data_IF_134166362963
#
_entry.id   IF_134166362963
#
_cell.length_a   1.000
_cell.length_b   1.000
_cell.length_c   1.000
_cell.angle_alpha   90.00
_cell.angle_beta   90.00
_cell.angle_gamma   90.00
#
_symmetry.space_group_name_H-M   'P 1'
#
loop_
_entity.id
_entity.type
_entity.pdbx_description
1 polymer ?
#
# COMPACT_ATOMS: atom_id res chain seq x y z
N UNK A 1 4.13 17.68 6.43
CA UNK A 1 4.14 16.50 5.94
C UNK A 1 3.75 16.64 4.59
N UNK A 2 4.19 16.08 3.44
CA UNK A 2 3.69 16.66 1.38
C UNK A 2 2.42 15.55 1.63
N UNK A 3 1.25 16.17 0.45
CA UNK A 3 0.30 15.43 0.09
C UNK A 3 0.78 13.74 -0.21
N UNK A 4 2.17 13.67 -1.02
CA UNK A 4 2.14 12.21 -1.57
C UNK A 4 2.82 11.51 -0.26
N UNK A 5 3.48 12.20 0.86
CA UNK A 5 3.95 11.28 1.78
C UNK A 5 2.90 10.58 2.57
N UNK A 6 1.84 11.36 2.66
CA UNK A 6 0.31 10.80 3.38
C UNK A 6 0.16 9.85 2.91
N UNK A 7 -0.07 9.83 1.48
CA UNK A 7 -0.64 8.42 0.77
C UNK A 7 0.42 7.24 0.72
N UNK A 8 1.55 7.41 0.79
CA UNK A 8 2.23 6.54 1.51
C UNK A 8 2.24 5.61 2.55
N UNK A 9 2.34 6.57 3.35
CA UNK A 9 2.16 6.28 5.24
C UNK A 9 0.44 5.34 4.93
N UNK A 10 -0.29 6.10 4.75
CA UNK A 10 -1.72 5.61 4.57
C UNK A 10 -1.51 4.16 4.01
N UNK A 11 -1.04 4.12 2.66
CA UNK A 11 -0.40 2.90 1.97
C UNK A 11 -0.20 1.83 2.73
N UNK A 12 0.93 1.92 3.34
CA UNK A 12 1.50 1.24 4.24
C UNK A 12 0.99 1.02 5.18
N UNK A 13 0.07 1.56 5.92
CA UNK A 13 -0.28 1.71 6.97
C UNK A 13 -1.51 0.11 7.22
N UNK A 14 -2.22 0.80 6.28
CA UNK A 14 -3.83 -0.43 5.75
C UNK A 14 -3.16 -1.75 4.93
N UNK A 15 -2.05 -1.82 4.55
CA UNK A 15 -1.13 -3.17 4.49
C UNK A 15 -0.77 -3.78 5.69
N UNK A 16 0.08 -3.12 6.58
CA UNK A 16 0.18 -3.45 7.99
C UNK A 16 -0.82 -4.04 8.85
N UNK A 17 -2.31 -3.70 8.56
CA UNK A 17 -3.33 -3.82 9.31
C UNK A 17 -3.90 -4.51 8.64
N UNK A 18 -4.14 -4.57 7.36
CA UNK A 18 -4.57 -6.36 6.90
C UNK A 18 -4.17 -7.39 7.18
N UNK A 19 -2.67 -7.49 7.10
CA UNK A 19 -1.79 -8.20 7.06
C UNK A 19 -2.02 -9.02 8.85
N UNK A 20 -1.66 -7.73 9.49
CA UNK A 20 -2.01 -8.57 10.91
C UNK A 20 -3.87 -9.03 11.19
N UNK A 21 -4.64 -8.41 10.57
CA UNK A 21 -5.80 -9.28 11.04
C UNK A 21 -5.89 -10.20 10.06
N UNK A 22 -5.29 -10.18 8.78
CA UNK A 22 -5.17 -11.50 8.25
C UNK A 22 -4.24 -12.69 8.85
N UNK A 23 -3.66 -12.36 9.87
CA UNK A 23 -2.45 -13.70 10.58
C UNK A 23 -3.57 -13.48 11.52
N UNK A 24 -4.08 -12.78 12.44
CA UNK A 24 -4.81 -12.87 13.40
C UNK A 24 -6.28 -13.91 13.16
N UNK A 25 -6.88 -13.70 12.11
CA UNK A 25 -8.14 -14.45 11.61
C UNK A 25 -7.58 -16.09 11.35
N UNK A 26 -6.52 -16.36 10.99
CA UNK A 26 -5.53 -17.39 10.96
C UNK A 26 -5.04 -18.04 11.52
N UNK A 27 -4.75 -17.22 12.77
CA UNK A 27 -3.75 -18.29 14.26
C UNK A 27 -5.21 -18.25 15.26
N UNK A 28 -5.97 -17.26 15.44
CA UNK A 28 -6.86 -17.03 16.27
C UNK A 28 -8.07 -17.79 16.00
N UNK A 29 -8.66 -17.11 15.07
CA UNK A 29 -10.12 -17.52 14.78
C UNK A 29 -10.29 -18.72 13.89
N UNK A 30 -9.01 -19.13 13.19
CA UNK A 30 -8.67 -20.79 12.63
C UNK A 30 -9.41 -20.33 11.01
N UNK A 31 -9.84 -19.14 10.96
CA UNK A 31 -10.81 -18.72 9.91
C UNK A 31 -9.85 -19.27 8.30
N UNK A 32 -10.73 -20.18 7.60
CA UNK A 32 -10.40 -20.96 6.33
C UNK A 32 -10.07 -20.21 5.30
N UNK A 33 -10.78 -19.25 5.41
CA UNK A 33 -10.60 -17.36 4.26
C UNK A 33 -9.25 -17.21 4.61
N UNK A 34 -8.47 -17.17 6.04
CA UNK A 34 -7.57 -16.17 5.78
C UNK A 34 -6.22 -16.94 5.96
N UNK A 35 -6.45 -18.71 5.79
CA UNK A 35 -5.01 -19.48 4.71
C UNK A 35 -4.75 -18.66 3.79
N UNK A 36 -3.38 -18.54 3.58
CA UNK A 36 -2.28 -17.80 2.88
C UNK A 36 -2.63 -18.76 1.32
N UNK A 37 -2.70 -17.80 0.23
CA UNK A 37 -2.78 -18.66 -0.68
C UNK A 37 -3.91 -19.82 -1.58
N UNK A 38 -4.96 -19.88 -0.35
CA UNK A 38 -5.71 -20.56 -0.69
C UNK A 38 -6.90 -20.23 -1.49
N UNK A 39 -7.71 -20.67 -2.05
CA UNK A 39 -8.67 -19.94 -3.32
C UNK A 39 -9.78 -19.07 -2.49
N UNK A 40 -10.06 -19.39 -1.55
CA UNK A 40 -10.95 -18.45 -0.32
C UNK A 40 -10.41 -17.33 0.16
N UNK A 41 -9.04 -16.98 -0.03
CA UNK A 41 -7.99 -15.87 0.08
C UNK A 41 -8.03 -15.24 -0.51
N UNK A 42 -7.50 -15.53 -2.14
CA UNK A 42 -7.54 -14.95 -3.17
C UNK A 42 -8.90 -13.71 -3.53
N UNK A 43 -10.20 -14.48 -2.84
CA UNK A 43 -11.29 -13.74 -3.36
C UNK A 43 -11.37 -12.70 -1.73
N UNK A 44 -11.00 -12.91 -0.54
CA UNK A 44 -11.68 -12.31 0.90
C UNK A 44 -10.76 -11.67 1.48
N UNK A 45 -8.99 -11.85 0.81
CA UNK A 45 -8.19 -11.04 0.90
C UNK A 45 -7.39 -10.11 0.53
N UNK A 46 -6.97 -10.50 -0.26
CA UNK A 46 -6.20 -10.11 -1.60
C UNK A 46 -6.69 -8.97 -2.30
N UNK A 47 -7.97 -8.87 -2.60
CA UNK A 47 -8.72 -7.34 -3.07
C UNK A 47 -7.95 -6.49 -2.35
N UNK A 48 -8.27 -6.34 -0.58
CA UNK A 48 -8.15 -5.35 0.34
C UNK A 48 -6.32 -5.28 0.04
N UNK A 49 -5.84 -6.50 0.18
CA UNK A 49 -3.94 -6.01 -0.04
C UNK A 49 -3.82 -5.24 -1.39
N UNK A 50 -4.35 -5.38 -2.79
CA UNK A 50 -4.33 -4.62 -3.86
C UNK A 50 -4.89 -3.93 -3.73
N UNK A 51 -5.85 -3.29 -2.99
CA UNK A 51 -6.59 -1.84 -2.86
C UNK A 51 -5.34 -1.03 -2.40
N UNK A 52 -4.69 -1.75 -0.97
CA UNK A 52 -3.67 -0.44 -0.32
C UNK A 52 -2.08 -0.57 -1.18
N UNK A 53 -2.19 -1.76 -1.94
CA UNK A 53 -0.75 -1.48 -2.68
C UNK A 53 -0.87 -0.49 -3.88
N UNK A 54 -2.28 -0.09 -4.59
CA UNK A 54 -2.43 0.58 -5.72
C UNK A 54 -2.11 2.41 -4.91
N UNK A 55 -2.88 2.36 -3.94
CA UNK A 55 -2.70 3.77 -2.98
C UNK A 55 -1.05 3.88 -2.29
N UNK A 56 -0.62 2.82 -2.45
CA UNK A 56 0.90 3.07 -1.87
C UNK A 56 1.63 3.12 -3.66
N UNK A 57 1.53 2.54 -4.57
CA UNK A 57 2.21 3.09 -5.40
C UNK A 57 1.28 4.36 -6.01
N UNK A 58 0.47 4.78 -5.99
CA UNK A 58 -0.06 6.25 -6.61
C UNK A 58 1.02 7.51 -5.33
N UNK A 59 0.85 6.94 -3.71
CA UNK A 59 1.69 7.91 -3.53
C UNK A 59 3.19 8.26 -3.70
N UNK A 60 3.90 6.98 -4.16
CA UNK A 60 5.17 7.18 -4.76
C UNK A 60 5.05 7.44 -6.33
N UNK A 61 4.08 7.47 -7.16
CA UNK A 61 4.25 8.19 -8.22
C UNK A 61 4.25 9.53 -8.10
N UNK A 62 3.54 10.10 -7.09
CA UNK A 62 3.59 11.81 -7.24
C UNK A 62 4.43 12.13 -6.44
N UNK A 63 5.39 11.22 -5.52
CA UNK A 63 6.66 11.87 -4.70
C UNK A 63 8.18 11.74 -5.65
N UNK A 64 7.98 10.89 -6.56
CA UNK A 64 8.63 10.97 -7.73
C UNK A 64 8.15 12.09 -8.84
N UNK A 65 7.55 12.31 -9.49
CA UNK A 65 7.08 14.15 -9.91
C UNK A 65 7.54 14.67 -9.71
N UNK A 66 7.01 14.59 -8.12
CA UNK A 66 7.82 16.27 -7.44
C UNK A 66 9.36 16.23 -7.69
N UNK A 67 9.74 15.31 -7.14
CA UNK A 67 11.29 15.77 -7.33
C UNK A 67 12.17 15.47 -8.30
N UNK A 68 11.06 15.03 -9.75
CA UNK A 68 11.47 15.34 -11.05
C UNK A 68 11.60 17.13 -11.33
N UNK A 69 10.37 17.23 -11.22
CA UNK A 69 9.88 18.89 -11.35
C UNK A 69 10.71 19.46 -10.91
N UNK A 70 11.52 19.55 -9.35
CA UNK A 70 12.49 20.51 -8.51
C UNK A 70 13.79 20.18 -9.27
N UNK A 71 14.36 19.49 -9.96
CA UNK A 71 15.82 18.85 -10.50
C UNK A 71 15.53 19.48 -11.90
N UNK A 72 14.66 19.88 -12.52
CA UNK A 72 14.24 20.25 -13.95
C UNK A 72 14.27 22.00 -13.81
N UNK A 73 13.92 22.26 -12.50
CA UNK A 73 13.73 23.98 -12.41
C UNK A 73 15.35 24.43 -11.92
N UNK A 74 15.80 23.38 -11.30
CA UNK A 74 17.47 24.22 -10.95
C UNK A 74 18.42 23.99 -12.03
N UNK A 75 17.95 23.13 -13.04
CA UNK A 75 18.57 23.12 -14.60
C UNK A 75 18.67 24.12 -15.40
N UNK A 76 17.71 25.07 -15.26
CA UNK A 76 17.10 26.14 -15.91
C UNK A 76 17.79 27.49 -15.17
N UNK A 77 18.01 27.32 -14.78
CA UNK A 77 18.34 28.44 -13.38
C UNK A 77 20.40 28.69 -13.50
N UNK A 78 21.08 28.34 -14.74
CA UNK A 78 22.19 27.80 -14.55
C UNK A 78 22.46 28.38 -16.17
#
# INVERSE_FOLDING_TARGET
MRSSDRLIFIGVAGICVLLNLNLFAWMVLRHPAATFFSDAWWSSWFPGLLAWFVILSVGYGFRRQAVVQVRKGMGENI
#
